data_IF_069847090827
#
_entry.id   IF_069847090827
#
_cell.length_a   1.000
_cell.length_b   1.000
_cell.length_c   1.000
_cell.angle_alpha   90.00
_cell.angle_beta   90.00
_cell.angle_gamma   90.00
#
_symmetry.space_group_name_H-M   'P 1'
#
loop_
_entity.id
_entity.type
_entity.pdbx_description
1 polymer ?
#
# COMPACT_ATOMS: atom_id res chain seq x y z
N UNK A 1 1.15 -50.03 -24.06
CA UNK A 1 2.28 -50.25 -25.01
C UNK A 1 3.28 -48.99 -25.30
N UNK A 2 4.56 -49.23 -25.05
CA UNK A 2 5.58 -48.47 -25.77
C UNK A 2 5.77 -47.33 -25.86
N UNK A 3 6.84 -47.04 -24.98
CA UNK A 3 8.46 -46.83 -25.25
C UNK A 3 8.71 -45.31 -25.51
N UNK A 4 9.61 -45.01 -24.91
CA UNK A 4 10.73 -44.38 -24.50
C UNK A 4 11.68 -44.16 -25.63
N UNK A 5 11.88 -42.97 -25.68
CA UNK A 5 13.50 -42.59 -26.09
C UNK A 5 14.40 -41.58 -25.66
N UNK A 6 15.04 -41.30 -24.82
CA UNK A 6 16.33 -40.40 -24.66
C UNK A 6 17.11 -40.02 -26.01
N UNK A 7 17.42 -38.85 -25.54
CA UNK A 7 19.06 -38.73 -26.29
C UNK A 7 19.58 -37.62 -25.80
N UNK A 8 20.53 -37.54 -24.60
CA UNK A 8 21.57 -37.02 -24.25
C UNK A 8 23.12 -36.04 -25.09
N UNK A 9 23.26 -34.95 -25.78
CA UNK A 9 24.84 -35.34 -26.04
C UNK A 9 24.98 -34.19 -25.31
N UNK A 10 26.55 -34.09 -24.43
CA UNK A 10 26.84 -33.06 -23.93
C UNK A 10 28.41 -32.59 -24.31
N UNK A 11 28.70 -31.66 -24.01
CA UNK A 11 30.37 -31.29 -23.85
C UNK A 11 31.23 -30.33 -25.03
N UNK A 12 31.35 -29.15 -25.04
CA UNK A 12 32.96 -28.67 -24.88
C UNK A 12 33.66 -27.61 -24.39
N UNK A 13 33.93 -27.25 -23.46
CA UNK A 13 35.29 -26.54 -22.79
C UNK A 13 35.73 -26.07 -24.14
N UNK A 14 36.35 -24.56 -24.10
CA UNK A 14 38.13 -24.27 -24.70
C UNK A 14 38.10 -23.23 -24.07
N UNK A 15 39.02 -23.09 -23.08
CA UNK A 15 39.98 -22.27 -22.27
C UNK A 15 41.16 -21.79 -22.83
N UNK A 16 41.05 -20.24 -23.40
CA UNK A 16 42.55 -20.01 -23.77
C UNK A 16 43.19 -19.02 -22.74
N UNK A 17 43.99 -18.95 -22.23
CA UNK A 17 44.81 -18.01 -21.21
C UNK A 17 45.99 -17.07 -22.65
N UNK A 18 46.66 -16.01 -22.29
CA UNK A 18 47.54 -15.79 -22.54
C UNK A 18 47.70 -14.51 -22.19
N UNK A 19 47.87 -13.91 -21.10
CA UNK A 19 49.95 -13.60 -20.57
C UNK A 19 50.48 -12.20 -21.16
N UNK A 20 51.20 -11.79 -20.72
CA UNK A 20 52.68 -11.15 -20.69
C UNK A 20 52.65 -9.67 -20.78
N UNK A 21 53.04 -8.49 -20.64
CA UNK A 21 54.03 -7.78 -19.56
C UNK A 21 54.28 -6.51 -19.92
N UNK A 22 54.70 -5.65 -18.56
CA UNK A 22 56.20 -5.37 -19.09
C UNK A 22 56.11 -3.71 -18.82
N UNK A 23 56.20 -3.12 -17.56
CA UNK A 23 57.75 -2.74 -16.93
C UNK A 23 57.50 -0.77 -16.65
N UNK A 24 57.41 -0.29 -16.18
CA UNK A 24 58.70 1.02 -15.61
C UNK A 24 59.36 1.67 -16.38
N UNK A 25 59.63 3.15 -16.05
CA UNK A 25 59.73 3.49 -15.00
C UNK A 25 60.06 5.17 -14.32
N UNK A 26 59.69 5.80 -13.71
CA UNK A 26 60.67 6.44 -12.72
C UNK A 26 60.96 8.08 -14.00
N UNK A 27 60.80 9.12 -13.43
CA UNK A 27 61.25 10.14 -11.79
C UNK A 27 60.99 11.58 -11.98
N UNK A 28 60.83 11.91 -10.38
CA UNK A 28 61.21 12.87 -9.70
C UNK A 28 61.38 14.19 -10.59
N UNK A 29 61.20 14.59 -9.01
CA UNK A 29 62.00 15.80 -8.40
C UNK A 29 61.39 17.53 -9.10
N UNK A 30 60.86 18.80 -8.78
CA UNK A 30 61.24 19.31 -7.27
C UNK A 30 61.30 20.40 -7.02
N UNK A 31 60.61 21.36 -6.44
CA UNK A 31 61.17 22.48 -5.65
C UNK A 31 60.30 24.06 -5.65
N UNK A 32 59.36 24.47 -5.37
CA UNK A 32 60.31 25.25 -4.46
C UNK A 32 59.41 26.85 -4.35
N UNK A 33 58.36 27.31 -3.47
CA UNK A 33 58.39 28.20 -2.50
C UNK A 33 58.09 29.68 -3.12
N UNK A 34 57.88 30.18 -2.40
CA UNK A 34 57.04 31.37 -2.02
C UNK A 34 56.32 32.49 -2.43
N UNK A 35 54.89 32.95 -1.60
CA UNK A 35 55.13 33.85 -0.40
C UNK A 35 54.10 35.22 -0.79
N UNK A 36 53.36 35.53 -0.02
CA UNK A 36 52.57 36.93 0.37
C UNK A 36 51.85 37.42 -0.49
N UNK A 37 50.51 37.61 0.03
CA UNK A 37 50.05 38.46 0.61
C UNK A 37 48.17 38.47 0.63
N UNK A 38 47.69 39.00 1.95
CA UNK A 38 46.41 39.30 1.74
C UNK A 38 46.01 40.69 1.77
N UNK A 39 45.14 41.26 0.89
CA UNK A 39 43.78 42.11 1.37
C UNK A 39 42.91 41.45 1.38
N UNK A 40 41.50 41.49 2.32
CA UNK A 40 40.49 41.53 2.62
C UNK A 40 39.72 42.41 1.54
N UNK A 41 38.49 42.13 0.90
CA UNK A 41 37.65 42.63 0.68
C UNK A 41 36.42 41.89 0.40
N UNK A 42 35.20 42.27 1.86
CA UNK A 42 33.91 41.54 1.64
C UNK A 42 32.69 41.65 0.51
N UNK A 43 32.52 40.51 0.37
CA UNK A 43 31.38 41.18 -0.73
C UNK A 43 30.46 39.70 -0.36
N UNK A 44 29.13 40.34 0.09
CA UNK A 44 28.42 39.39 0.15
C UNK A 44 27.25 38.65 -1.15
N UNK A 45 27.76 37.14 -1.20
CA UNK A 45 26.68 36.97 -2.34
C UNK A 45 26.13 35.71 -1.52
N UNK A 46 24.59 36.31 -1.60
CA UNK A 46 23.72 35.53 -1.57
C UNK A 46 23.80 34.52 -2.34
N UNK A 47 24.03 33.33 -1.56
CA UNK A 47 23.49 32.10 -2.59
C UNK A 47 22.07 31.64 -2.83
N UNK A 48 21.46 32.63 -3.88
CA UNK A 48 20.59 31.24 -4.45
C UNK A 48 21.02 29.91 -4.82
N UNK A 49 20.18 29.01 -2.90
CA UNK A 49 20.14 27.85 -3.37
C UNK A 49 19.27 27.71 -4.74
N UNK A 50 19.32 27.26 -5.71
CA UNK A 50 18.64 26.50 -6.66
C UNK A 50 18.10 25.34 -6.11
N UNK A 51 16.87 25.38 -6.37
CA UNK A 51 16.34 23.97 -5.61
C UNK A 51 16.69 23.01 -7.01
N UNK A 52 17.24 22.21 -5.82
CA UNK A 52 18.10 20.79 -7.04
C UNK A 52 16.80 20.09 -7.72
N UNK A 53 16.58 20.29 -8.80
CA UNK A 53 15.71 19.69 -9.26
C UNK A 53 16.05 17.98 -9.38
N UNK A 54 14.70 17.26 -9.07
CA UNK A 54 14.98 15.44 -8.71
C UNK A 54 15.17 15.19 -9.83
N UNK A 55 16.19 14.96 -10.35
CA UNK A 55 16.28 14.30 -11.86
C UNK A 55 15.99 12.72 -11.70
N UNK A 56 15.06 11.98 -11.65
CA UNK A 56 14.13 10.69 -11.63
C UNK A 56 13.76 10.98 -13.40
N UNK A 57 14.00 10.59 -14.49
CA UNK A 57 13.90 10.38 -15.67
C UNK A 57 12.70 9.38 -15.83
N UNK A 58 12.36 8.61 -14.67
CA UNK A 58 11.11 7.58 -14.66
C UNK A 58 10.27 8.51 -13.50
N UNK A 59 8.68 7.76 -14.57
CA UNK A 59 7.91 7.86 -13.48
C UNK A 59 7.78 6.67 -11.77
N UNK A 60 7.70 7.23 -11.04
CA UNK A 60 7.46 6.33 -9.76
C UNK A 60 6.55 5.10 -10.01
N UNK A 61 6.78 4.24 -10.12
CA UNK A 61 5.69 2.96 -10.29
C UNK A 61 5.08 2.41 -8.90
N UNK A 62 3.69 2.52 -8.58
CA UNK A 62 2.62 2.38 -7.98
C UNK A 62 1.53 1.78 -8.27
N UNK A 63 1.47 0.21 -7.59
CA UNK A 63 0.49 -0.28 -7.57
C UNK A 63 -0.97 0.06 -6.72
N UNK A 64 -1.79 0.17 -6.96
CA UNK A 64 -3.39 -0.26 -5.93
C UNK A 64 -3.76 -1.08 -6.26
N UNK A 65 -5.31 -0.80 -5.21
CA UNK A 65 -5.98 -2.09 -6.14
C UNK A 65 -7.29 -1.32 -6.36
N UNK A 66 -8.26 -2.00 -6.84
CA UNK A 66 -9.23 -1.10 -7.47
C UNK A 66 -10.11 -1.47 -6.04
N UNK A 67 -10.09 -0.12 -5.11
CA UNK A 67 -11.25 -0.11 -3.86
C UNK A 67 -10.00 1.15 -2.99
N UNK A 68 -10.60 0.92 -1.87
CA UNK A 68 -10.42 1.90 -1.09
C UNK A 68 -8.99 2.96 -0.22
N UNK A 69 -7.97 1.72 -0.53
CA UNK A 69 -7.04 1.90 -0.64
C UNK A 69 -5.88 2.98 -1.76
N UNK A 70 -6.63 2.93 -3.18
CA UNK A 70 -6.18 3.37 -3.69
C UNK A 70 -7.06 5.01 -4.32
N UNK A 71 -7.92 5.38 -3.66
CA UNK A 71 -8.76 6.24 -3.96
C UNK A 71 -8.24 7.68 -2.95
N UNK A 72 -7.05 7.23 -2.11
CA UNK A 72 -6.57 8.32 -1.98
C UNK A 72 -5.31 8.75 -2.44
N UNK A 73 -4.75 8.09 -3.89
CA UNK A 73 -3.67 8.43 -4.69
C UNK A 73 -4.05 8.80 -6.10
N UNK A 74 -5.25 8.99 -6.63
CA UNK A 74 -5.96 9.11 -7.55
C UNK A 74 -5.53 10.78 -8.17
N UNK A 75 -5.76 11.47 -6.88
CA UNK A 75 -5.11 13.05 -6.77
C UNK A 75 -3.87 13.49 -7.05
N UNK A 76 -2.48 12.34 -7.15
CA UNK A 76 -1.35 12.76 -7.52
C UNK A 76 -1.23 12.50 -8.93
N UNK A 77 -1.90 11.72 -9.62
CA UNK A 77 -2.48 11.94 -11.15
C UNK A 77 -2.88 13.78 -11.87
N UNK A 78 -3.71 14.49 -10.86
CA UNK A 78 -4.16 15.23 -11.60
C UNK A 78 -3.08 16.79 -10.80
N UNK A 79 -2.07 16.22 -9.57
CA UNK A 79 -1.68 17.31 -8.99
C UNK A 79 -0.93 17.13 -10.57
N UNK A 80 0.18 15.87 -11.25
CA UNK A 80 1.02 15.76 -12.06
C UNK A 80 0.35 16.38 -13.44
N UNK A 81 -0.61 16.08 -14.04
CA UNK A 81 -1.30 17.11 -15.03
C UNK A 81 -1.35 18.61 -14.85
N UNK A 82 -1.55 18.76 -13.83
CA UNK A 82 -1.13 20.40 -13.36
C UNK A 82 -0.31 21.18 -12.94
N UNK A 83 0.49 20.22 -13.26
CA UNK A 83 2.51 20.73 -12.78
C UNK A 83 2.81 21.15 -11.42
N UNK A 84 1.43 20.48 -10.86
CA UNK A 84 2.02 20.58 -9.02
C UNK A 84 2.35 19.68 -8.16
N UNK A 85 2.79 18.44 -8.64
CA UNK A 85 3.10 16.96 -8.57
C UNK A 85 5.04 17.66 -8.36
N UNK A 86 5.55 17.24 -7.23
CA UNK A 86 6.97 16.97 -6.84
C UNK A 86 7.27 15.60 -7.93
N UNK A 87 6.96 14.82 -8.92
CA UNK A 87 7.57 13.11 -9.32
C UNK A 87 6.14 13.49 -10.16
N UNK A 88 6.56 12.86 -11.18
CA UNK A 88 5.70 11.86 -12.41
C UNK A 88 4.96 10.50 -11.91
N UNK A 89 3.85 9.95 -12.01
CA UNK A 89 3.86 9.02 -11.43
C UNK A 89 2.71 7.84 -12.61
N UNK A 90 3.36 7.04 -12.76
CA UNK A 90 3.11 5.62 -13.12
C UNK A 90 1.62 4.57 -12.04
N UNK A 91 0.93 5.47 -11.90
CA UNK A 91 -0.08 4.61 -10.91
C UNK A 91 -1.04 2.80 -12.06
N UNK A 92 -0.64 1.97 -11.35
CA UNK A 92 -1.09 0.86 -12.10
C UNK A 92 -2.44 -0.11 -11.04
N UNK A 93 -3.30 -0.30 -11.66
CA UNK A 93 -4.40 -0.80 -11.09
C UNK A 93 -4.23 -2.26 -11.37
N UNK A 94 -4.49 -3.09 -10.02
CA UNK A 94 -5.24 -4.31 -9.74
C UNK A 94 -6.38 -4.82 -8.98
N UNK A 95 -6.38 -5.91 -9.81
CA UNK A 95 -8.15 -6.49 -9.22
C UNK A 95 -7.83 -7.33 -7.71
N UNK A 96 -6.72 -7.82 -6.86
CA UNK A 96 -6.39 -8.65 -6.33
C UNK A 96 -4.95 -8.07 -5.58
N UNK A 97 -4.55 -8.86 -4.69
CA UNK A 97 -2.89 -8.29 -4.05
C UNK A 97 -2.17 -9.31 -4.52
N UNK A 98 -2.72 -10.74 -4.87
CA UNK A 98 -1.34 -11.64 -5.31
C UNK A 98 -0.84 -11.08 -6.67
N UNK A 99 -1.71 -10.35 -7.46
CA UNK A 99 -1.38 -9.49 -8.27
C UNK A 99 -0.21 -8.92 -8.44
N UNK A 100 0.15 -7.85 -7.23
CA UNK A 100 1.14 -6.41 -6.85
C UNK A 100 2.23 -7.42 -6.34
N UNK A 101 1.97 -8.62 -5.43
CA UNK A 101 3.49 -8.70 -4.57
C UNK A 101 4.43 -9.22 -5.43
N UNK A 102 3.99 -9.87 -6.47
CA UNK A 102 5.56 -10.99 -7.47
C UNK A 102 5.88 -9.60 -8.15
N UNK A 103 5.31 -8.76 -8.77
CA UNK A 103 5.94 -7.30 -9.34
C UNK A 103 6.60 -6.75 -8.38
N UNK A 104 6.05 -6.38 -7.03
CA UNK A 104 6.85 -5.26 -6.20
C UNK A 104 8.04 -6.27 -6.09
N UNK A 105 7.88 -7.49 -5.65
CA UNK A 105 8.90 -8.30 -4.78
C UNK A 105 10.17 -8.42 -6.42
N UNK A 106 9.98 -8.29 -7.44
CA UNK A 106 10.73 -8.50 -9.05
C UNK A 106 11.33 -6.85 -9.10
N UNK A 107 10.44 -5.86 -8.38
CA UNK A 107 11.17 -4.38 -8.89
C UNK A 107 10.79 -3.98 -9.99
N UNK A 108 9.80 -4.29 -10.41
CA UNK A 108 8.72 -4.02 -11.89
C UNK A 108 7.96 -2.51 -11.18
N UNK A 109 7.72 -2.74 -9.63
CA UNK A 109 6.80 -1.79 -8.85
C UNK A 109 7.88 -1.12 -7.40
N UNK A 110 7.37 -0.06 -7.83
CA UNK A 110 8.43 0.52 -6.56
C UNK A 110 7.61 0.93 -5.51
N UNK A 111 6.29 1.13 -5.08
CA UNK A 111 5.63 1.01 -4.39
C UNK A 111 4.08 0.05 -4.46
N UNK A 112 3.35 -0.03 -3.29
CA UNK A 112 2.01 0.35 -3.37
C UNK A 112 1.17 0.14 -2.65
N UNK A 113 -0.41 0.09 -2.38
CA UNK A 113 -1.26 0.38 -1.35
C UNK A 113 -1.99 -1.02 -1.54
N UNK A 114 -1.30 -1.54 -0.07
CA UNK A 114 -1.71 -3.55 -0.12
C UNK A 114 -2.84 -3.15 1.30
N UNK A 115 -3.22 -4.74 1.71
CA UNK A 115 -3.83 -5.01 3.04
C UNK A 115 -2.63 -4.95 4.03
N UNK A 116 -3.59 -4.39 5.13
CA UNK A 116 -2.07 -4.04 6.33
C UNK A 116 -1.36 -5.25 6.70
N UNK A 117 -2.28 -6.56 6.97
CA UNK A 117 -1.58 -7.25 7.32
C UNK A 117 -0.93 -8.42 6.46
N UNK A 118 -1.22 -7.61 4.87
CA UNK A 118 -0.56 -8.71 3.57
C UNK A 118 1.11 -8.05 3.41
N UNK A 119 0.90 -6.71 4.17
CA UNK A 119 2.85 -6.09 4.43
C UNK A 119 3.16 -6.88 5.22
N UNK A 120 2.74 -7.03 6.24
CA UNK A 120 3.17 -7.50 7.64
C UNK A 120 3.98 -9.52 7.04
N UNK A 121 3.08 -9.97 6.67
CA UNK A 121 3.59 -11.51 5.80
C UNK A 121 4.38 -11.34 4.80
N UNK A 122 4.32 -10.25 3.84
CA UNK A 122 5.05 -10.14 2.83
C UNK A 122 6.83 -9.14 3.40
N UNK A 123 6.72 -8.62 4.45
CA UNK A 123 8.01 -8.28 5.27
C UNK A 123 9.01 -9.20 5.56
N UNK A 124 8.23 -10.74 6.19
CA UNK A 124 8.61 -11.55 6.71
C UNK A 124 9.18 -12.60 5.78
N UNK A 125 8.11 -12.74 4.12
CA UNK A 125 9.04 -13.56 3.37
C UNK A 125 9.87 -12.93 2.37
N UNK A 126 10.10 -11.71 3.05
CA UNK A 126 11.25 -10.67 2.20
C UNK A 126 12.38 -10.82 2.61
N UNK A 127 12.62 -11.38 3.92
CA UNK A 127 13.37 -10.87 4.95
C UNK A 127 13.75 -9.15 5.01
N UNK A 128 12.31 -8.25 5.05
CA UNK A 128 12.90 -7.14 5.05
C UNK A 128 12.73 -6.36 3.77
N UNK A 129 12.47 -7.01 2.83
CA UNK A 129 12.35 -6.64 1.48
C UNK A 129 11.41 -5.49 0.94
N UNK A 130 10.30 -4.72 1.95
CA UNK A 130 9.77 -4.00 1.90
C UNK A 130 9.52 -3.03 3.42
N UNK A 131 9.07 -1.67 3.19
CA UNK A 131 8.52 -0.63 4.14
C UNK A 131 7.17 -0.34 4.14
N UNK A 132 6.54 -0.15 5.66
CA UNK A 132 5.30 0.57 5.43
C UNK A 132 5.88 2.13 5.79
N UNK A 133 5.16 2.56 4.75
CA UNK A 133 5.07 4.35 4.68
C UNK A 133 4.26 5.13 5.10
N UNK A 134 3.03 4.22 4.89
CA UNK A 134 1.65 4.96 5.71
C UNK A 134 0.89 4.08 5.68
N UNK A 135 -0.32 4.31 6.95
CA UNK A 135 -1.55 4.24 6.87
C UNK A 135 -2.48 5.31 6.32
N UNK A 136 -3.04 4.05 4.89
CA UNK A 136 -4.38 4.72 3.90
C UNK A 136 -5.17 4.64 4.37
N UNK A 137 -5.56 3.82 4.48
CA UNK A 137 -7.25 3.83 5.01
C UNK A 137 -7.36 2.45 6.15
N UNK A 138 -8.23 2.94 7.23
CA UNK A 138 -9.64 2.39 8.32
C UNK A 138 -9.50 1.63 7.53
N UNK A 139 -11.05 0.86 8.55
CA UNK A 139 -11.95 0.53 8.44
C UNK A 139 -13.20 0.39 7.42
N UNK A 140 -13.69 0.16 6.67
CA UNK A 140 -14.26 -0.02 5.85
C UNK A 140 -15.03 -1.36 5.45
N UNK A 141 -15.15 -2.39 6.08
CA UNK A 141 -15.71 -3.98 5.65
C UNK A 141 -17.08 -4.13 6.11
N UNK A 142 -18.19 -4.64 6.09
CA UNK A 142 -19.42 -4.26 6.20
C UNK A 142 -20.03 -5.77 5.67
N UNK A 143 -20.69 -6.49 6.69
CA UNK A 143 -22.20 -7.83 6.68
C UNK A 143 -22.78 -6.39 5.96
N UNK A 144 -23.49 -7.65 4.67
CA UNK A 144 -24.84 -7.03 3.84
C UNK A 144 -25.32 -8.34 3.65
N UNK A 145 -26.52 -7.77 3.67
CA UNK A 145 -27.46 -8.83 3.08
C UNK A 145 -28.45 -8.37 2.30
N UNK A 146 -29.10 -9.42 1.59
CA UNK A 146 -30.30 -9.16 0.61
C UNK A 146 -31.59 -10.16 1.19
N UNK A 147 -32.26 -9.43 1.98
CA UNK A 147 -32.70 -10.09 3.36
C UNK A 147 -33.76 -9.25 4.45
N UNK A 148 -33.96 -9.61 5.61
CA UNK A 148 -34.18 -9.15 7.10
C UNK A 148 -33.85 -10.32 8.11
N UNK A 149 -32.94 -10.66 7.56
CA UNK A 149 -32.85 -12.29 9.23
C UNK A 149 -31.55 -11.77 9.53
N UNK A 150 -30.22 -11.26 9.56
CA UNK A 150 -28.99 -10.64 10.14
C UNK A 150 -29.34 -9.36 11.03
N UNK A 151 -29.26 -9.53 12.44
CA UNK A 151 -29.58 -8.41 13.20
C UNK A 151 -28.00 -8.19 14.26
N UNK A 152 -27.42 -9.67 14.42
CA UNK A 152 -26.18 -9.70 15.14
C UNK A 152 -25.80 -10.54 14.27
N UNK A 153 -24.50 -11.05 15.11
CA UNK A 153 -23.24 -12.01 14.93
C UNK A 153 -24.02 -13.30 14.77
N UNK A 154 -24.87 -13.31 15.80
CA UNK A 154 -25.09 -14.74 16.45
C UNK A 154 -25.98 -15.34 15.09
N UNK A 155 -26.86 -14.37 14.14
CA UNK A 155 -27.79 -14.59 13.01
C UNK A 155 -27.33 -15.21 11.72
N UNK A 156 -25.58 -15.13 11.87
CA UNK A 156 -24.54 -15.50 11.09
C UNK A 156 -24.34 -17.40 11.04
N UNK A 157 -24.84 -18.08 12.31
CA UNK A 157 -24.90 -18.96 12.86
C UNK A 157 -25.49 -19.91 11.65
N UNK A 158 -25.00 -20.93 10.75
CA UNK A 158 -25.29 -22.00 9.88
C UNK A 158 -25.30 -21.31 8.48
N UNK A 159 -25.14 -19.78 8.34
CA UNK A 159 -25.23 -19.07 7.14
C UNK A 159 -23.81 -19.18 6.55
N UNK A 160 -24.05 -19.16 4.72
CA UNK A 160 -23.05 -19.29 4.28
C UNK A 160 -22.58 -17.66 3.88
N UNK A 161 -21.45 -16.88 4.11
CA UNK A 161 -20.92 -15.39 3.88
C UNK A 161 -19.92 -14.96 2.55
N UNK A 162 -20.64 -14.54 1.70
CA UNK A 162 -19.77 -14.35 0.61
C UNK A 162 -18.63 -13.16 1.06
N UNK A 163 -17.65 -13.71 0.76
CA UNK A 163 -15.84 -12.67 0.68
C UNK A 163 -15.00 -12.77 -0.17
N UNK A 164 -14.10 -11.58 -0.33
CA UNK A 164 -12.82 -11.35 -0.87
C UNK A 164 -11.55 -11.59 0.16
N UNK A 165 -10.82 -11.43 -0.42
CA UNK A 165 -9.31 -11.29 0.27
C UNK A 165 -8.54 -12.55 1.51
N UNK A 166 -8.79 -13.89 0.50
CA UNK A 166 -8.36 -14.73 1.96
C UNK A 166 -6.88 -14.84 1.75
N UNK A 167 -6.35 -14.95 2.83
CA UNK A 167 -5.22 -14.39 3.29
C UNK A 167 -4.77 -12.89 3.50
N UNK A 168 -6.27 -11.84 3.94
CA UNK A 168 -6.02 -10.83 3.88
C UNK A 168 -6.74 -10.32 4.86
N UNK A 169 -6.53 -8.75 4.66
CA UNK A 169 -7.33 -8.42 6.31
C UNK A 169 -8.64 -8.49 5.93
N UNK A 170 -9.39 -9.29 5.18
CA UNK A 170 -11.04 -9.00 4.96
C UNK A 170 -11.05 -10.43 5.77
N UNK A 171 -10.48 -11.27 5.18
CA UNK A 171 -10.48 -12.79 6.08
C UNK A 171 -10.31 -12.77 7.94
N UNK A 172 -9.19 -11.83 8.00
CA UNK A 172 -8.78 -12.36 9.15
C UNK A 172 -9.86 -11.63 10.42
N UNK A 173 -10.01 -10.55 10.10
CA UNK A 173 -11.28 -9.44 10.73
C UNK A 173 -12.28 -9.93 10.38
N UNK A 174 -13.25 -10.73 9.87
CA UNK A 174 -14.41 -11.32 9.79
C UNK A 174 -13.92 -12.28 10.84
N UNK A 175 -12.96 -13.48 10.47
CA UNK A 175 -13.04 -14.64 11.33
C UNK A 175 -12.42 -14.05 13.26
N UNK A 176 -11.78 -13.16 12.82
CA UNK A 176 -11.51 -12.17 14.36
C UNK A 176 -13.22 -12.25 15.08
N UNK A 177 -13.75 -11.29 14.29
CA UNK A 177 -14.67 -10.97 15.21
C UNK A 177 -16.15 -11.67 15.33
N UNK A 178 -15.91 -13.12 14.17
CA UNK A 178 -16.75 -14.20 14.10
C UNK A 178 -16.50 -14.61 15.84
N UNK A 179 -15.12 -14.77 16.18
CA UNK A 179 -14.58 -16.14 17.16
C UNK A 179 -15.27 -14.65 18.47
N UNK A 180 -14.76 -13.21 18.89
CA UNK A 180 -15.34 -12.50 19.22
C UNK A 180 -16.69 -12.23 19.70
N UNK A 181 -17.50 -13.30 19.07
CA UNK A 181 -19.33 -13.06 19.28
C UNK A 181 -19.16 -14.74 19.39
N UNK A 182 -18.26 -15.46 19.65
CA UNK A 182 -19.03 -16.78 20.23
C UNK A 182 -18.88 -17.66 18.81
N UNK A 183 -18.92 -17.79 17.78
CA UNK A 183 -18.78 -17.99 16.63
C UNK A 183 -17.81 -18.61 15.92
N UNK A 184 -17.38 -20.23 16.14
CA UNK A 184 -16.27 -20.80 15.68
C UNK A 184 -16.39 -20.81 13.61
N UNK A 185 -15.63 -19.94 13.14
CA UNK A 185 -15.36 -19.35 11.51
C UNK A 185 -15.42 -20.51 10.88
N UNK A 186 -15.10 -21.88 11.15
CA UNK A 186 -14.75 -23.04 10.68
C UNK A 186 -16.03 -24.24 10.71
N UNK A 187 -16.88 -23.92 11.76
CA UNK A 187 -17.38 -24.92 12.30
C UNK A 187 -18.95 -23.92 11.94
N UNK A 188 -19.11 -22.85 12.52
CA UNK A 188 -20.73 -22.21 12.86
C UNK A 188 -21.23 -21.83 11.75
N UNK A 189 -20.03 -21.39 10.48
CA UNK A 189 -20.45 -20.11 9.51
C UNK A 189 -19.67 -21.29 8.28
N UNK A 190 -20.31 -21.05 6.69
CA UNK A 190 -19.98 -21.34 5.95
C UNK A 190 -19.07 -19.95 5.07
N UNK A 191 -17.77 -19.89 4.90
CA UNK A 191 -17.52 -18.56 4.28
C UNK A 191 -16.62 -18.65 2.66
N UNK A 192 -17.27 -18.41 1.74
CA UNK A 192 -17.08 -18.27 0.39
C UNK A 192 -16.31 -17.47 0.09
N UNK A 193 -15.32 -17.80 -0.41
CA UNK A 193 -14.04 -16.48 -1.06
C UNK A 193 -13.88 -16.37 -2.74
N UNK A 194 -14.06 -15.40 -2.98
CA UNK A 194 -13.55 -14.89 -4.58
C UNK A 194 -13.01 -13.84 -4.62
N UNK A 195 -12.14 -14.03 -6.08
CA UNK A 195 -10.60 -13.14 -6.17
C UNK A 195 -10.80 -11.47 -6.18
N UNK A 196 -12.37 -11.26 -6.61
CA UNK A 196 -12.51 -9.68 -6.08
C UNK A 196 -13.96 -9.66 -5.77
N UNK A 197 -14.00 -8.25 -5.13
CA UNK A 197 -14.80 -7.68 -4.61
C UNK A 197 -16.11 -7.38 -5.77
N UNK A 198 -15.80 -6.97 -6.84
CA UNK A 198 -16.62 -6.93 -8.06
C UNK A 198 -17.49 -8.32 -8.08
N UNK A 199 -17.00 -9.93 -8.31
CA UNK A 199 -17.57 -10.94 -8.53
C UNK A 199 -18.69 -10.94 -6.97
N UNK A 200 -18.24 -10.88 -5.86
CA UNK A 200 -19.39 -10.82 -4.90
C UNK A 200 -20.33 -9.84 -4.76
N UNK A 201 -19.95 -8.84 -5.39
CA UNK A 201 -21.20 -8.12 -5.98
C UNK A 201 -21.94 -8.72 -6.53
N UNK A 202 -21.44 -9.29 -7.71
CA UNK A 202 -22.54 -9.47 -9.08
C UNK A 202 -23.41 -10.34 -8.44
N UNK A 203 -22.49 -11.55 -7.80
CA UNK A 203 -23.30 -13.22 -6.85
C UNK A 203 -24.65 -12.11 -5.80
N UNK A 204 -24.34 -11.24 -5.03
CA UNK A 204 -25.15 -10.32 -4.33
C UNK A 204 -26.14 -10.17 -5.18
N UNK A 205 -26.01 -9.63 -6.46
CA UNK A 205 -27.21 -8.80 -7.22
C UNK A 205 -27.70 -10.18 -7.78
N UNK A 206 -27.14 -11.12 -8.36
CA UNK A 206 -28.07 -12.34 -8.76
C UNK A 206 -28.50 -13.20 -7.40
N UNK A 207 -28.27 -13.02 -6.55
CA UNK A 207 -29.01 -13.77 -5.24
C UNK A 207 -30.57 -13.09 -5.18
N UNK A 208 -31.18 -13.97 -4.67
CA UNK A 208 -32.36 -13.96 -4.81
C UNK A 208 -32.79 -13.58 -3.59
N UNK A 209 -32.82 -14.51 -2.34
CA UNK A 209 -33.05 -13.62 -0.87
C UNK A 209 -31.80 -14.13 0.34
N UNK A 210 -31.48 -14.08 1.20
CA UNK A 210 -31.22 -14.24 2.20
C UNK A 210 -29.72 -14.45 2.06
N UNK A 211 -29.26 -13.63 0.90
CA UNK A 211 -27.47 -13.94 0.96
C UNK A 211 -27.00 -13.15 1.90
N UNK A 212 -25.89 -13.04 2.03
CA UNK A 212 -25.06 -12.03 3.32
C UNK A 212 -23.44 -11.93 2.07
N UNK A 213 -22.55 -11.34 2.71
CA UNK A 213 -21.37 -10.87 2.17
C UNK A 213 -20.78 -9.72 3.14
N UNK A 214 -19.49 -10.32 3.15
CA UNK A 214 -18.56 -9.11 3.45
C UNK A 214 -18.03 -8.21 1.98
N UNK A 215 -18.20 -7.27 2.44
CA UNK A 215 -17.88 -5.86 1.11
C UNK A 215 -17.42 -5.01 1.84
N UNK A 216 -16.21 -4.44 0.59
CA UNK A 216 -15.62 -3.38 1.21
C UNK A 216 -16.35 -2.11 0.49
N UNK A 217 -16.42 -1.08 1.27
CA UNK A 217 -16.85 0.59 -0.03
C UNK A 217 -15.72 0.25 -0.54
N UNK A 218 -15.72 0.92 -2.34
CA UNK A 218 -17.16 1.24 -2.14
C UNK A 218 -18.39 0.35 -2.84
N UNK A 219 -18.21 -0.80 -2.48
CA UNK A 219 -18.94 -2.14 -3.04
C UNK A 219 -19.97 -2.23 -2.27
N UNK A 220 -19.85 -1.79 -1.62
CA UNK A 220 -21.58 -1.97 -0.60
C UNK A 220 -21.88 -0.59 -1.03
N UNK A 221 -21.52 0.57 -1.26
CA UNK A 221 -22.34 1.39 -1.88
C UNK A 221 -22.39 1.52 -3.45
N UNK A 222 -22.30 0.57 -4.65
CA UNK A 222 -22.41 -0.24 -5.60
C UNK A 222 -23.31 -1.12 -6.21
N UNK A 223 -23.79 -2.16 -4.84
CA UNK A 223 -24.04 -2.62 -4.93
C UNK A 223 -25.54 -2.23 -4.13
N UNK A 224 -25.86 -1.60 -3.14
CA UNK A 224 -26.83 -0.13 -2.87
C UNK A 224 -27.59 0.18 -3.65
N UNK A 225 -26.80 0.62 -4.60
CA UNK A 225 -27.33 1.73 -6.08
C UNK A 225 -27.66 0.66 -7.45
N UNK A 226 -27.48 -0.85 -7.41
CA UNK A 226 -28.20 -1.64 -8.02
C UNK A 226 -29.25 -2.38 -7.40
N UNK A 227 -29.39 -2.14 -6.21
CA UNK A 227 -30.23 -2.88 -4.80
C UNK A 227 -30.82 -2.27 -3.95
N UNK A 228 -31.44 -1.78 -3.96
CA UNK A 228 -31.99 -0.87 -2.79
C UNK A 228 -32.37 -1.61 -1.56
N UNK A 229 -32.91 -3.03 -1.66
CA UNK A 229 -33.31 -4.10 -0.59
C UNK A 229 -31.72 -4.53 -0.29
N UNK A 230 -30.67 -4.52 -0.51
CA UNK A 230 -29.82 -4.50 0.19
C UNK A 230 -29.41 -3.91 1.47
N UNK A 231 -29.28 -4.37 2.54
CA UNK A 231 -28.98 -3.84 3.79
C UNK A 231 -27.48 -4.10 4.33
N UNK A 232 -26.90 -2.75 4.90
CA UNK A 232 -25.81 -3.17 6.00
C UNK A 232 -26.37 -3.34 6.89
N UNK A 233 -26.06 -4.74 7.62
CA UNK A 233 -26.09 -5.54 9.30
C UNK A 233 -25.17 -5.29 10.03
N UNK A 234 -24.01 -4.95 9.48
CA UNK A 234 -23.12 -4.79 10.75
C UNK A 234 -21.89 -4.17 9.86
N UNK A 235 -21.26 -3.49 10.42
CA UNK A 235 -20.47 -1.96 10.51
C UNK A 235 -18.74 -3.04 10.87
N UNK A 236 -18.37 -3.68 10.29
CA UNK A 236 -16.78 -4.75 10.83
C UNK A 236 -16.16 -3.52 12.32
N UNK A 237 -15.98 -2.27 11.53
CA UNK A 237 -15.17 -1.11 12.46
C UNK A 237 -15.77 -0.62 13.78
N UNK A 238 -17.26 -0.24 13.62
CA UNK A 238 -17.68 -0.23 14.97
C UNK A 238 -18.13 -1.75 15.55
N UNK A 239 -18.05 -2.90 14.74
CA UNK A 239 -17.65 -4.35 15.71
C UNK A 239 -16.08 -4.69 16.85
N UNK A 240 -15.54 -3.77 15.49
CA UNK A 240 -13.59 -3.74 15.78
C UNK A 240 -13.99 -3.04 17.37
N UNK A 241 -14.33 -1.67 17.45
CA UNK A 241 -14.48 -1.24 18.12
C UNK A 241 -14.89 -1.19 19.64
N UNK A 242 -16.02 -2.20 19.67
CA UNK A 242 -16.49 -2.83 20.78
C UNK A 242 -15.79 -4.10 21.55
N UNK A 243 -14.36 -4.75 20.90
CA UNK A 243 -14.18 -5.76 21.18
C UNK A 243 -12.63 -5.48 21.34
N UNK A 244 -12.13 -4.49 20.59
CA UNK A 244 -10.32 -3.83 20.94
C UNK A 244 -10.22 -2.12 20.93
N UNK A 245 -9.27 -2.40 21.52
CA UNK A 245 -8.55 -0.95 21.90
C UNK A 245 -8.50 0.11 21.25
N UNK A 246 -7.71 -1.10 19.81
CA UNK A 246 -7.01 -0.66 18.67
C UNK A 246 -7.47 0.27 17.16
N UNK A 247 -6.93 0.87 16.26
CA UNK A 247 -7.34 1.42 15.21
C UNK A 247 -7.79 -0.07 14.73
N UNK A 248 -9.08 -0.16 13.64
CA UNK A 248 -9.07 -1.47 12.70
C UNK A 248 -8.55 -0.64 11.13
N UNK A 249 -7.10 -1.32 10.51
CA UNK A 249 -6.84 -0.58 9.60
C UNK A 249 -6.68 -1.66 8.27
N UNK A 250 -7.33 -1.08 7.61
CA UNK A 250 -7.31 -2.29 5.95
C UNK A 250 -6.06 -2.22 5.17
N UNK A 251 -5.80 -0.80 5.10
CA UNK A 251 -4.39 -0.43 3.35
C UNK A 251 -3.28 0.54 4.44
N UNK A 252 -2.16 0.33 3.66
CA UNK A 252 -0.85 0.57 4.03
C UNK A 252 -0.68 0.65 2.55
N UNK A 253 0.43 2.31 2.76
CA UNK A 253 1.30 2.42 1.43
C UNK A 253 2.44 1.59 2.04
N UNK A 254 2.96 0.77 1.02
CA UNK A 254 4.51 -0.21 1.16
C UNK A 254 5.47 0.73 -0.16
N UNK A 255 6.75 0.70 0.38
CA UNK A 255 7.79 1.17 -0.56
C UNK A 255 8.85 -0.40 -0.28
N UNK A 256 9.31 -0.79 -1.75
CA UNK A 256 10.67 -1.49 -1.59
C UNK A 256 12.02 -0.98 -0.55
N UNK A 257 12.19 -2.09 0.00
CA UNK A 257 13.14 -1.36 0.89
C UNK A 257 14.40 -0.58 0.68
N UNK A 258 15.39 -1.71 -0.90
CA UNK A 258 16.54 -1.22 -1.73
C UNK A 258 16.01 0.39 -2.19
N UNK A 259 14.76 0.17 -2.98
CA UNK A 259 14.19 1.67 -3.56
C UNK A 259 14.59 2.72 -2.48
N UNK A 260 13.32 2.74 -1.42
CA UNK A 260 13.56 3.92 -0.11
C UNK A 260 15.52 4.39 0.13
N UNK A 261 16.24 3.29 -0.28
CA UNK A 261 17.71 3.67 0.40
C UNK A 261 18.07 3.95 -0.52
N UNK A 262 17.87 4.06 -1.93
CA UNK A 262 18.75 4.66 -3.41
C UNK A 262 18.13 6.20 -3.75
N UNK A 263 16.97 6.08 -3.24
CA UNK A 263 16.00 7.13 -3.75
C UNK A 263 15.27 8.01 -2.67
N UNK A 264 15.95 8.20 -1.27
CA UNK A 264 15.41 9.23 -0.16
C UNK A 264 14.68 10.59 -0.80
N UNK A 265 15.33 10.86 -1.09
CA UNK A 265 14.72 12.51 -1.83
C UNK A 265 13.56 12.31 -2.57
N UNK A 266 13.10 11.15 -3.25
CA UNK A 266 11.99 10.31 -4.15
C UNK A 266 10.90 10.27 -2.94
N UNK A 267 11.31 9.62 -2.00
CA UNK A 267 10.21 9.07 -0.80
C UNK A 267 9.45 10.26 -0.26
N UNK A 268 10.50 11.41 0.04
CA UNK A 268 10.28 12.70 0.78
C UNK A 268 9.72 13.67 0.06
N UNK A 269 9.55 13.40 -1.51
CA UNK A 269 8.51 14.10 -2.38
C UNK A 269 7.31 13.44 -2.35
N UNK A 270 7.40 12.32 -2.30
CA UNK A 270 6.16 11.09 -2.32
C UNK A 270 5.33 11.37 -1.48
N UNK A 271 5.61 11.78 -0.22
CA UNK A 271 5.14 11.00 0.99
C UNK A 271 4.37 13.04 1.44
N UNK A 272 4.77 13.95 0.54
CA UNK A 272 4.39 15.10 0.96
C UNK A 272 3.20 15.04 -0.09
N UNK A 273 3.61 15.15 -1.92
CA UNK A 273 2.43 14.87 -2.59
C UNK A 273 0.92 13.73 -2.13
N UNK A 274 1.46 12.86 -1.42
CA UNK A 274 0.13 12.08 -1.12
C UNK A 274 -0.23 12.32 -0.08
N UNK A 275 0.42 12.93 0.96
CA UNK A 275 -0.38 13.55 1.76
C UNK A 275 -1.40 14.95 1.49
N UNK A 276 -0.85 15.46 0.22
CA UNK A 276 -1.84 16.29 -0.42
C UNK A 276 -3.25 15.70 -1.42
N UNK A 277 -2.49 14.95 -1.56
CA UNK A 277 -3.51 14.16 -2.42
C UNK A 277 -4.74 13.25 -1.90
N UNK A 278 -4.23 12.47 -0.71
CA UNK A 278 -5.05 12.41 0.61
C UNK A 278 -6.03 13.91 1.15
N UNK A 279 -5.51 14.45 1.34
CA UNK A 279 -6.11 15.87 1.53
C UNK A 279 -7.09 16.21 0.69
N UNK A 280 -7.23 15.89 -0.56
CA UNK A 280 -8.04 16.36 -1.89
C UNK A 280 -9.26 15.64 -1.35
N UNK A 281 -8.67 14.19 -1.56
CA UNK A 281 -9.73 13.05 -1.45
C UNK A 281 -10.31 13.00 -0.61
N UNK A 282 -10.62 13.46 0.72
CA UNK A 282 -11.24 14.12 1.83
C UNK A 282 -12.57 15.31 1.31
N UNK A 283 -11.59 16.41 1.23
CA UNK A 283 -12.40 18.03 0.48
C UNK A 283 -12.95 18.17 -0.42
N UNK A 284 -12.50 17.59 -1.33
CA UNK A 284 -12.86 17.53 -3.03
C UNK A 284 -13.10 16.09 -2.96
N UNK A 285 -14.42 15.98 -2.86
CA UNK A 285 -15.26 14.79 -3.21
C UNK A 285 -15.48 14.32 -4.39
N UNK A 286 -16.23 15.32 -5.50
CA UNK A 286 -16.42 15.44 -7.16
C UNK A 286 -15.19 15.26 -7.84
N UNK A 287 -14.38 15.76 -7.19
CA UNK A 287 -13.03 16.04 -8.69
C UNK A 287 -12.16 14.50 -7.96
N UNK A 288 -12.39 14.17 -6.70
CA UNK A 288 -11.89 13.17 -6.59
C UNK A 288 -12.54 11.33 -6.54
N UNK A 289 -13.75 12.06 -7.15
CA UNK A 289 -14.74 11.23 -7.64
C UNK A 289 -15.10 10.46 -8.96
N UNK A 290 -14.32 11.77 -9.99
CA UNK A 290 -14.29 11.94 -11.41
C UNK A 290 -13.04 11.31 -11.91
N UNK A 291 -12.16 11.27 -11.04
CA UNK A 291 -10.62 10.91 -11.11
C UNK A 291 -11.02 9.33 -10.83
N UNK A 292 -11.24 9.30 -9.97
CA UNK A 292 -11.44 7.55 -9.72
C UNK A 292 -12.56 6.70 -10.79
N UNK A 293 -13.20 7.49 -11.43
CA UNK A 293 -13.84 6.70 -12.83
C UNK A 293 -12.70 7.14 -13.54
N UNK A 294 -12.28 7.95 -13.99
CA UNK A 294 -11.43 8.10 -14.85
C UNK A 294 -10.21 6.99 -15.05
N UNK A 295 -9.82 7.10 -13.89
CA UNK A 295 -8.54 6.22 -13.59
C UNK A 295 -9.11 4.70 -13.68
N UNK A 296 -10.09 4.11 -13.37
CA UNK A 296 -10.52 2.99 -13.06
C UNK A 296 -10.82 2.58 -12.02
N UNK A 297 -10.66 3.40 -10.33
CA UNK A 297 -11.02 2.49 -9.24
C UNK A 297 -12.21 1.87 -9.05
N UNK A 298 -13.19 2.84 -9.59
CA UNK A 298 -14.18 2.90 -9.24
C UNK A 298 -14.81 2.93 -10.57
N UNK A 299 -16.36 2.49 -10.91
CA UNK A 299 -16.89 2.31 -12.33
C UNK A 299 -17.36 3.63 -12.72
N UNK A 300 -18.04 4.27 -12.03
CA UNK A 300 -19.09 5.28 -11.72
C UNK A 300 -18.30 6.40 -10.68
N UNK A 301 -17.94 7.09 -11.33
CA UNK A 301 -18.14 8.78 -10.14
C UNK A 301 -18.99 8.51 -9.45
N UNK A 302 -20.50 8.78 -9.72
CA UNK A 302 -21.41 8.37 -8.83
C UNK A 302 -21.61 7.55 -7.70
N UNK A 303 -20.88 6.47 -7.63
CA UNK A 303 -20.73 5.58 -6.64
C UNK A 303 -19.53 5.88 -5.97
N UNK A 304 -18.50 6.65 -6.52
CA UNK A 304 -16.85 7.30 -5.83
C UNK A 304 -17.97 8.14 -4.13
N UNK A 305 -18.62 9.08 -5.61
CA UNK A 305 -19.17 10.54 -4.70
C UNK A 305 -19.68 9.72 -3.30
N UNK A 306 -20.64 9.09 -3.39
CA UNK A 306 -21.13 8.25 -2.21
C UNK A 306 -20.64 7.82 -1.55
N UNK A 307 -19.45 6.97 -1.74
CA UNK A 307 -18.57 5.70 -0.92
C UNK A 307 -17.50 6.68 -0.21
N UNK A 308 -16.69 7.71 -0.89
CA UNK A 308 -15.54 8.20 -0.34
C UNK A 308 -15.92 8.99 1.06
N UNK A 309 -16.66 9.52 1.42
CA UNK A 309 -17.53 9.94 2.66
C UNK A 309 -17.07 8.35 3.47
N UNK A 310 -16.72 7.09 3.44
CA UNK A 310 -17.39 6.39 3.86
C UNK A 310 -16.26 5.61 3.99
N UNK A 311 -15.21 5.86 3.34
CA UNK A 311 -13.65 4.98 3.09
C UNK A 311 -12.70 4.78 3.93
N UNK A 312 -12.90 6.09 4.86
CA UNK A 312 -12.19 6.01 5.71
C UNK A 312 -10.93 6.42 5.05
N UNK A 313 -10.65 7.18 4.06
CA UNK A 313 -8.96 7.76 3.38
C UNK A 313 -8.43 7.99 4.95
N UNK A 314 -7.12 7.91 4.59
CA UNK A 314 -6.37 8.90 5.85
C UNK A 314 -5.01 8.72 5.53
N UNK A 315 -4.06 9.42 5.88
CA UNK A 315 -2.55 10.10 5.89
C UNK A 315 -2.38 9.84 6.99
N UNK A 316 -1.28 8.46 7.92
CA UNK A 316 -0.92 8.35 8.84
C UNK A 316 0.29 8.28 8.61
N UNK A 317 1.89 8.81 8.84
CA UNK A 317 3.07 8.60 8.50
C UNK A 317 3.91 8.52 10.03
N UNK A 318 5.22 8.18 9.74
CA UNK A 318 5.98 8.09 11.11
C UNK A 318 5.54 7.05 12.55
N UNK A 319 6.11 8.39 13.79
CA UNK A 319 5.23 7.42 15.18
C UNK A 319 3.83 6.91 15.20
N UNK A 320 3.00 7.58 14.56
CA UNK A 320 1.71 7.37 14.53
C UNK A 320 1.07 6.56 13.93
N UNK A 321 1.86 6.21 12.71
CA UNK A 321 1.30 4.57 11.96
C UNK A 321 2.14 3.65 12.80
N UNK A 322 3.30 3.97 12.96
CA UNK A 322 4.55 2.95 13.97
C UNK A 322 3.10 2.26 14.83
N UNK A 323 3.19 3.02 15.60
CA UNK A 323 1.69 3.39 16.74
C UNK A 323 0.85 2.17 16.41
N UNK A 324 -0.14 2.47 15.41
CA UNK A 324 -1.42 2.22 15.30
C UNK A 324 -1.21 0.78 14.37
N UNK A 325 -0.09 0.02 13.54
CA UNK A 325 0.02 -0.69 12.82
C UNK A 325 0.50 -1.86 13.92
N UNK A 326 1.42 -1.54 14.86
CA UNK A 326 2.09 -2.35 15.75
C UNK A 326 0.80 -2.75 16.64
N UNK A 327 -0.35 -1.91 17.06
CA UNK A 327 -1.20 -2.61 18.06
C UNK A 327 -1.96 -3.23 16.80
N UNK A 328 -2.55 -2.84 15.91
CA UNK A 328 -3.48 -3.68 15.10
C UNK A 328 -2.33 -5.48 14.51
N UNK A 329 -1.28 -5.20 14.30
CA UNK A 329 -0.74 -6.43 14.14
C UNK A 329 -0.82 -7.37 15.22
N UNK A 330 -0.53 -7.05 16.34
CA UNK A 330 -0.60 -8.03 17.40
C UNK A 330 -1.83 -8.54 17.87
N UNK A 331 -3.40 -7.65 17.88
CA UNK A 331 -4.43 -8.23 17.61
C UNK A 331 -4.60 -9.61 17.28
N UNK A 332 -4.11 -9.36 15.12
CA UNK A 332 -3.90 -10.24 14.35
C UNK A 332 -2.97 -11.30 15.05
N UNK A 333 -2.15 -11.10 14.87
CA UNK A 333 -1.13 -12.29 15.71
C UNK A 333 -1.47 -13.23 17.12
N UNK A 334 -2.45 -12.23 17.94
CA UNK A 334 -2.40 -13.24 18.91
C UNK A 334 -4.03 -13.92 18.68
N UNK A 335 -4.29 -13.82 17.48
CA UNK A 335 -5.40 -14.44 17.41
C UNK A 335 -5.00 -15.36 16.31
N UNK A 336 -4.73 -15.12 15.06
CA UNK A 336 -3.69 -15.99 14.32
C UNK A 336 -2.15 -15.78 14.12
N UNK A 337 -1.34 -16.03 14.33
CA UNK A 337 0.26 -15.74 13.84
C UNK A 337 0.32 -16.04 12.36
N UNK A 338 -0.45 -16.51 11.89
CA UNK A 338 -0.45 -16.61 10.33
C UNK A 338 -0.75 -15.18 9.78
N UNK A 339 -1.36 -14.86 10.10
CA UNK A 339 -2.02 -13.47 9.78
C UNK A 339 -0.55 -12.49 9.37
N UNK A 340 -0.08 -12.29 10.34
CA UNK A 340 1.45 -11.40 9.71
C UNK A 340 2.77 -12.49 9.57
N UNK A 341 2.24 -13.70 8.88
CA UNK A 341 3.84 -14.39 8.68
C UNK A 341 3.95 -14.69 9.59
N UNK A 342 3.19 -15.37 10.53
CA UNK A 342 4.50 -15.95 11.49
C UNK A 342 4.91 -15.80 12.97
N UNK A 343 5.53 -14.56 12.45
CA UNK A 343 6.00 -13.46 13.42
C UNK A 343 5.26 -11.93 13.14
N UNK A 344 5.64 -10.53 14.31
CA UNK A 344 5.50 -9.97 14.17
C UNK A 344 6.83 -8.77 13.62
N UNK A 345 6.75 -7.98 12.22
CA UNK A 345 7.82 -7.36 11.81
C UNK A 345 8.14 -6.80 13.50
N UNK A 346 9.77 -6.38 12.91
CA UNK A 346 10.28 -5.54 13.52
C UNK A 346 10.84 -3.98 13.04
N UNK A 347 11.30 -3.41 13.84
CA UNK A 347 11.25 -1.56 13.69
C UNK A 347 11.51 -1.10 12.51
N UNK A 348 12.29 -2.27 11.42
CA UNK A 348 12.83 -1.96 10.08
C UNK A 348 11.94 -2.11 9.25
N UNK A 349 10.46 -2.72 9.25
CA UNK A 349 9.47 -2.75 8.55
C UNK A 349 8.88 -1.32 8.66
N UNK A 350 8.88 -0.34 9.58
CA UNK A 350 8.70 0.77 9.51
C UNK A 350 9.47 2.37 9.03
N UNK A 351 8.88 2.34 7.46
CA UNK A 351 9.61 3.63 7.51
C UNK A 351 10.05 4.99 7.93
N UNK A 352 11.22 5.23 8.31
CA UNK A 352 11.85 6.17 9.26
C UNK A 352 12.87 7.42 7.79
N UNK A 353 12.22 8.40 7.80
CA UNK A 353 12.88 9.56 6.99
C UNK A 353 14.42 9.75 7.59
N UNK A 354 15.22 9.47 6.76
CA UNK A 354 16.45 10.04 7.15
C UNK A 354 17.32 11.44 8.16
N UNK A 355 17.62 11.67 9.27
CA UNK A 355 17.44 12.15 10.04
C UNK A 355 17.95 13.61 9.38
N UNK A 356 18.83 13.46 8.35
CA UNK A 356 19.13 14.59 7.75
C UNK A 356 18.09 15.47 6.89
N UNK A 357 17.59 14.54 6.30
CA UNK A 357 16.45 14.93 5.67
C UNK A 357 15.09 15.82 6.74
N UNK A 358 14.87 15.31 7.34
CA UNK A 358 14.02 15.17 8.42
C UNK A 358 14.39 17.05 9.09
N UNK A 359 15.87 17.11 9.38
CA UNK A 359 15.44 18.57 9.84
C UNK A 359 16.10 19.72 8.28
N UNK A 360 16.28 18.88 7.11
CA UNK A 360 15.96 19.94 5.88
C UNK A 360 14.45 19.83 5.96
N UNK A 361 13.84 19.41 5.99
CA UNK A 361 12.12 19.61 5.92
C UNK A 361 11.63 20.40 7.28
N UNK A 362 12.16 20.21 8.23
CA UNK A 362 11.46 21.28 9.20
C UNK A 362 12.15 22.53 8.93
N UNK A 363 13.81 23.11 8.64
CA UNK A 363 13.81 24.14 8.10
C UNK A 363 12.85 25.16 7.16
N UNK A 364 12.50 24.30 5.87
CA UNK A 364 11.74 24.68 4.63
C UNK A 364 10.52 25.17 5.74
N UNK A 365 9.77 23.85 6.20
CA UNK A 365 8.49 24.38 6.87
C UNK A 365 8.44 25.35 7.84
N UNK A 366 9.31 25.86 8.33
CA UNK A 366 9.86 27.24 9.33
C UNK A 366 9.93 28.61 8.62
N UNK A 367 10.55 28.48 7.09
CA UNK A 367 10.76 29.36 6.74
C UNK A 367 9.60 30.18 5.60
N UNK A 368 8.55 29.00 5.45
CA UNK A 368 7.53 29.33 4.78
C UNK A 368 6.11 29.56 5.69
N UNK A 369 6.41 29.72 6.80
CA UNK A 369 5.73 30.44 7.88
C UNK A 369 5.91 32.09 8.03
#
# INVERSE_FOLDING_TARGET
MKKLTSMLLALALVLSLAACGGAASSSVASSAASSEAVPEAASEAASSEEAKELSTTDALRIAGLKGPTTMGLVNLLSMEKDGTASLDYDLQLYGAADEIVPKLIKGELDMAAIPANLAATLYQKTNGGIQVMAVNTLGVLYVVEKGNTVHSFADLRGRTILSTGKGTTPEYVLRYLLKKNGLDPDKDVKIEYYSEASEVTAQMAAARKDAIAVLPQPYVTAAQMKDSGLRVVLDLTKEWNRVCDTQLITGVTVVRTEYAKQNPDVIAAFLTDYQKSVKAANEDIDGTAALCEEVGVVAKAAIAKKALPKCNIVYRNGQEMKKDISAYLQVLYDASPAAVGGKLPDDNFYYTEPSVLRKVMAAIRNSAK
#
